data_IF_215512200006
#
_entry.id   IF_215512200006
#
_cell.length_a   1.000
_cell.length_b   1.000
_cell.length_c   1.000
_cell.angle_alpha   90.00
_cell.angle_beta   90.00
_cell.angle_gamma   90.00
#
_symmetry.space_group_name_H-M   'P 1'
#
loop_
_entity.id
_entity.type
_entity.pdbx_description
1 polymer ?
#
# COMPACT_ATOMS: atom_id res chain seq x y z
N UNK A 1 39.56 -8.93 -4.49
CA UNK A 1 38.60 -9.54 -4.16
C UNK A 1 37.49 -9.93 -3.11
N UNK A 2 37.56 -8.94 -2.10
CA UNK A 2 36.38 -9.08 -0.85
C UNK A 2 35.25 -8.44 -1.23
N UNK A 3 35.16 -7.46 -2.33
CA UNK A 3 33.93 -7.19 -2.62
C UNK A 3 32.95 -8.20 -3.06
N UNK A 4 33.56 -9.54 -3.87
CA UNK A 4 32.44 -10.29 -4.76
C UNK A 4 32.09 -11.33 -3.44
N UNK A 5 32.61 -11.42 -2.68
CA UNK A 5 31.66 -12.36 -1.89
C UNK A 5 30.72 -11.83 -0.60
N UNK A 6 30.77 -10.87 -0.12
CA UNK A 6 29.71 -9.88 0.07
C UNK A 6 28.46 -10.01 -0.31
N UNK A 7 28.45 -9.14 -2.08
CA UNK A 7 27.60 -9.41 -2.52
C UNK A 7 26.80 -10.67 -2.86
N UNK A 8 27.97 -11.57 -3.21
CA UNK A 8 26.97 -13.10 -3.25
C UNK A 8 26.56 -13.34 -1.99
N UNK A 9 26.41 -13.23 -1.02
CA UNK A 9 26.14 -13.41 0.36
C UNK A 9 24.98 -12.38 0.70
N UNK A 10 24.63 -11.43 0.03
CA UNK A 10 23.90 -10.63 0.18
C UNK A 10 22.65 -11.29 -0.67
N UNK A 11 22.92 -11.40 -1.61
CA UNK A 11 22.16 -11.97 -3.19
C UNK A 11 21.65 -13.14 -2.57
N UNK A 12 22.15 -14.09 -1.76
CA UNK A 12 21.67 -15.10 -1.56
C UNK A 12 20.54 -15.19 -0.75
N UNK A 13 20.71 -14.33 -0.01
CA UNK A 13 19.81 -13.72 1.21
C UNK A 13 18.48 -13.13 0.59
N UNK A 14 18.01 -12.63 -0.60
CA UNK A 14 17.17 -11.93 -1.24
C UNK A 14 16.42 -13.25 -1.95
N UNK A 15 15.32 -13.64 -1.38
CA UNK A 15 14.11 -14.44 -2.02
C UNK A 15 14.22 -14.56 -3.60
N UNK A 16 14.45 -14.03 -4.43
CA UNK A 16 14.64 -13.94 -5.75
C UNK A 16 15.95 -14.78 -6.49
N UNK A 17 17.11 -15.31 -5.30
CA UNK A 17 18.53 -15.64 -5.83
C UNK A 17 18.21 -17.02 -4.71
N UNK A 18 17.86 -17.64 -3.77
CA UNK A 18 18.05 -17.93 -2.78
C UNK A 18 18.18 -19.47 -3.12
N UNK A 19 17.84 -20.25 -3.73
CA UNK A 19 18.37 -21.43 -4.23
C UNK A 19 18.99 -21.56 -5.32
N UNK A 20 19.83 -20.55 -5.62
CA UNK A 20 20.81 -20.34 -6.90
C UNK A 20 21.91 -21.12 -6.16
N UNK A 21 22.60 -21.42 -7.33
CA UNK A 21 24.17 -22.23 -7.27
C UNK A 21 25.24 -20.62 -7.23
N UNK A 22 25.64 -21.07 -5.81
CA UNK A 22 26.72 -19.55 -4.97
C UNK A 22 27.99 -20.12 -6.08
N UNK A 23 28.81 -21.20 -6.81
CA UNK A 23 29.85 -21.21 -7.03
C UNK A 23 29.88 -20.71 -8.90
N UNK A 24 29.17 -21.04 -9.39
CA UNK A 24 28.55 -20.39 -10.99
C UNK A 24 27.75 -19.25 -11.24
N UNK A 25 26.30 -19.67 -10.98
CA UNK A 25 25.61 -18.24 -11.21
C UNK A 25 25.68 -17.23 -10.60
N UNK A 26 25.63 -17.49 -9.23
CA UNK A 26 25.65 -16.18 -8.11
C UNK A 26 27.09 -15.67 -8.28
N UNK A 27 27.96 -16.18 -8.66
CA UNK A 27 29.14 -15.53 -8.65
C UNK A 27 29.39 -14.52 -10.11
N UNK A 28 28.92 -15.40 -10.97
CA UNK A 28 28.54 -14.88 -12.48
C UNK A 28 27.73 -13.57 -12.68
N UNK A 29 26.89 -13.41 -11.79
CA UNK A 29 25.53 -12.48 -11.66
C UNK A 29 26.47 -11.14 -10.38
N UNK A 30 26.85 -11.50 -10.00
CA UNK A 30 27.72 -11.00 -8.32
C UNK A 30 29.10 -9.98 -9.17
N UNK A 31 30.01 -10.77 -10.23
CA UNK A 31 30.72 -9.93 -11.26
C UNK A 31 30.09 -8.31 -12.32
N UNK A 32 29.19 -8.28 -12.56
CA UNK A 32 28.17 -8.01 -12.84
C UNK A 32 27.55 -6.71 -12.55
N UNK A 33 27.50 -6.77 -11.15
CA UNK A 33 26.55 -5.72 -10.66
C UNK A 33 26.88 -4.81 -10.71
N UNK A 34 26.06 -3.79 -11.04
CA UNK A 34 26.29 -2.38 -10.81
C UNK A 34 26.33 -1.74 -8.87
N UNK A 35 27.02 -1.18 -8.16
CA UNK A 35 26.86 -0.36 -6.98
C UNK A 35 26.72 0.86 -7.50
N UNK A 36 25.81 1.13 -6.84
CA UNK A 36 24.82 2.67 -7.09
C UNK A 36 24.79 3.29 -5.59
N UNK A 37 25.41 4.44 -5.25
CA UNK A 37 25.42 5.66 -4.07
C UNK A 37 23.96 6.67 -4.39
N UNK A 38 23.41 6.67 -3.33
CA UNK A 38 22.19 7.61 -3.11
C UNK A 38 22.65 8.24 -1.94
N UNK A 39 22.44 9.56 -1.92
CA UNK A 39 22.48 10.53 -1.13
C UNK A 39 21.04 10.49 -0.65
N UNK A 40 21.10 10.54 0.93
CA UNK A 40 19.43 11.04 1.89
C UNK A 40 18.64 11.99 1.12
N UNK A 41 17.20 11.54 0.95
CA UNK A 41 16.47 12.10 0.30
C UNK A 41 16.06 12.51 -1.31
N UNK A 42 17.11 11.55 -1.79
CA UNK A 42 17.28 10.87 -3.15
C UNK A 42 15.83 10.45 -3.69
N UNK A 43 15.29 10.82 -4.66
CA UNK A 43 14.14 10.17 -5.60
C UNK A 43 14.93 8.98 -6.55
N UNK A 44 15.05 7.94 -6.26
CA UNK A 44 15.57 6.95 -7.26
C UNK A 44 14.74 6.59 -8.62
N UNK A 45 13.79 6.45 -8.19
CA UNK A 45 12.81 6.29 -9.62
C UNK A 45 11.33 7.15 -9.08
N UNK A 46 10.42 7.89 -10.06
CA UNK A 46 9.10 8.29 -9.52
C UNK A 46 8.12 7.27 -10.52
N UNK A 47 7.02 7.46 -9.74
CA UNK A 47 5.87 6.96 -10.62
C UNK A 47 5.49 7.26 -11.69
N UNK A 48 5.13 6.16 -12.65
CA UNK A 48 4.65 6.83 -14.14
C UNK A 48 5.61 7.03 -15.26
N UNK A 49 6.45 6.63 -14.19
CA UNK A 49 8.22 6.85 -15.12
C UNK A 49 8.66 5.36 -15.86
N UNK A 50 9.25 5.34 -16.59
CA UNK A 50 9.80 3.62 -17.31
C UNK A 50 11.26 4.08 -16.82
N UNK A 51 11.74 2.95 -16.18
CA UNK A 51 13.00 2.44 -15.95
C UNK A 51 13.17 1.32 -15.35
N UNK A 52 13.51 0.05 -16.13
CA UNK A 52 13.35 -1.17 -15.65
C UNK A 52 14.42 -1.65 -15.19
N UNK A 53 14.85 -1.54 -13.97
CA UNK A 53 15.80 -2.04 -13.02
C UNK A 53 15.36 -2.60 -11.49
N UNK A 54 16.11 -3.75 -11.31
CA UNK A 54 15.75 -4.30 -10.18
C UNK A 54 17.16 -3.31 -9.23
N UNK A 55 16.78 -3.25 -7.88
CA UNK A 55 17.33 -2.71 -6.85
C UNK A 55 17.68 -2.98 -5.61
N UNK A 56 18.79 -4.13 -5.04
CA UNK A 56 18.57 -4.38 -4.18
C UNK A 56 19.33 -4.26 -2.71
N UNK A 57 19.19 -3.45 -1.64
CA UNK A 57 19.17 -2.74 -0.74
C UNK A 57 19.97 -2.81 -0.08
N UNK A 58 21.44 -3.05 0.13
CA UNK A 58 22.60 -2.82 0.98
C UNK A 58 22.76 -2.51 2.16
N UNK A 59 22.22 -1.22 2.05
CA UNK A 59 22.74 -0.59 3.37
C UNK A 59 21.89 0.55 3.37
N UNK A 60 21.12 1.29 4.34
CA UNK A 60 20.23 2.56 4.68
C UNK A 60 18.86 1.64 4.24
N UNK A 61 17.79 2.78 4.71
CA UNK A 61 16.51 2.85 3.56
C UNK A 61 15.79 3.38 3.33
N UNK A 62 14.98 3.22 2.18
CA UNK A 62 13.89 3.44 1.86
C UNK A 62 12.63 3.72 1.84
N UNK A 63 11.87 4.30 1.53
CA UNK A 63 10.42 4.66 1.27
C UNK A 63 9.46 4.64 0.15
N UNK A 64 8.39 3.15 -0.08
CA UNK A 64 8.08 3.45 -1.48
C UNK A 64 6.74 4.28 -1.12
N UNK A 65 6.23 4.62 -1.92
CA UNK A 65 5.13 6.19 -1.66
C UNK A 65 4.55 6.17 -3.23
N UNK A 66 2.92 6.27 -2.83
CA UNK A 66 2.36 7.14 -4.32
C UNK A 66 1.71 8.81 -3.67
N UNK A 67 2.43 9.44 -4.26
CA UNK A 67 1.87 11.07 -4.00
C UNK A 67 2.59 11.18 -2.31
N UNK A 68 1.71 11.48 -1.61
CA UNK A 68 1.54 11.55 0.10
C UNK A 68 1.69 10.19 0.95
N UNK A 69 1.14 9.39 0.44
CA UNK A 69 0.73 8.30 0.79
C UNK A 69 2.19 7.09 1.06
N UNK A 70 2.89 6.78 2.03
CA UNK A 70 3.83 5.74 2.52
C UNK A 70 3.04 4.42 2.29
N UNK A 71 3.44 3.86 1.18
CA UNK A 71 3.22 2.16 1.39
C UNK A 71 4.40 1.39 2.38
N UNK A 72 5.63 1.34 1.91
CA UNK A 72 6.39 0.48 2.65
C UNK A 72 7.77 1.57 2.90
N UNK A 73 8.40 1.20 3.89
CA UNK A 73 9.27 1.44 4.17
C UNK A 73 10.51 0.12 4.16
N UNK A 74 11.66 0.08 3.51
CA UNK A 74 12.63 -0.97 2.81
C UNK A 74 13.86 -0.92 3.55
N UNK A 75 14.46 -1.80 4.09
CA UNK A 75 16.06 -1.81 4.44
C UNK A 75 17.04 -2.85 3.96
N UNK A 76 17.66 -3.28 4.55
CA UNK A 76 19.42 -3.55 4.11
C UNK A 76 18.47 -5.22 3.62
N UNK A 77 18.73 -6.32 2.29
CA UNK A 77 17.86 -7.32 1.85
C UNK A 77 16.71 -7.15 1.20
N UNK A 78 16.15 -6.30 1.48
CA UNK A 78 15.09 -5.64 0.58
C UNK A 78 15.40 -5.34 -0.68
N UNK A 79 14.26 -5.65 -1.51
CA UNK A 79 14.72 -4.97 -3.09
C UNK A 79 13.16 -4.42 -3.76
N UNK A 80 13.10 -3.34 -4.51
CA UNK A 80 12.23 -2.82 -5.47
C UNK A 80 12.28 -2.83 -6.48
N UNK A 81 11.54 -2.55 -7.74
CA UNK A 81 11.67 -2.21 -9.19
C UNK A 81 11.43 -3.20 -10.39
N UNK A 82 11.18 -4.95 -9.66
CA UNK A 82 10.90 -5.88 -10.43
C UNK A 82 9.43 -5.67 -10.31
N UNK A 83 8.16 -4.42 -10.41
CA UNK A 83 7.23 -4.89 -11.09
C UNK A 83 7.24 -4.20 -12.71
N UNK A 84 8.03 -3.28 -12.74
CA UNK A 84 8.07 -2.62 -14.15
C UNK A 84 9.50 -3.29 -14.77
N UNK A 85 9.96 -4.11 -14.17
CA UNK A 85 11.15 -4.76 -14.65
C UNK A 85 10.56 -5.87 -15.86
N UNK A 86 9.01 -6.56 -15.84
CA UNK A 86 8.97 -7.65 -16.36
C UNK A 86 7.87 -7.38 -17.07
N UNK A 87 6.82 -6.93 -16.59
CA UNK A 87 5.55 -6.09 -17.73
C UNK A 87 5.96 -5.07 -18.27
N UNK A 88 7.09 -4.67 -18.42
CA UNK A 88 7.62 -3.48 -18.87
C UNK A 88 6.50 -1.86 -18.84
N UNK A 89 5.61 -1.99 -17.71
CA UNK A 89 5.01 -1.01 -17.79
C UNK A 89 5.85 0.02 -16.91
N UNK A 90 5.04 1.41 -16.77
CA UNK A 90 5.72 2.67 -15.77
C UNK A 90 5.86 2.38 -14.35
N UNK A 91 6.41 2.38 -13.40
CA UNK A 91 6.66 2.23 -12.05
C UNK A 91 5.24 2.30 -10.89
N UNK A 92 5.04 1.34 -10.69
CA UNK A 92 3.53 1.25 -10.06
C UNK A 92 3.65 2.52 -8.46
N UNK A 93 5.14 3.17 -8.20
CA UNK A 93 5.00 3.73 -6.91
C UNK A 93 6.34 4.95 -7.18
N UNK A 94 6.86 5.55 -6.56
CA UNK A 94 8.02 6.38 -6.25
C UNK A 94 8.74 5.45 -5.55
N UNK A 95 10.04 5.38 -5.55
CA UNK A 95 11.12 5.03 -4.46
C UNK A 95 11.86 6.47 -3.77
N UNK A 96 12.03 6.80 -2.72
CA UNK A 96 12.80 7.27 -2.39
C UNK A 96 13.43 7.39 -0.89
N UNK A 97 14.65 7.92 -1.03
CA UNK A 97 15.54 7.28 0.40
C UNK A 97 15.32 7.99 1.49
N UNK A 98 15.39 7.79 2.33
CA UNK A 98 15.36 7.97 4.15
C UNK A 98 16.70 8.47 4.37
N UNK A 99 17.85 8.10 4.45
CA UNK A 99 18.76 8.07 4.54
C UNK A 99 20.06 7.56 3.56
N UNK A 100 21.16 8.02 3.62
CA UNK A 100 21.86 7.46 2.59
C UNK A 100 22.07 5.89 1.94
N UNK A 101 21.80 5.37 0.91
CA UNK A 101 21.36 4.18 0.80
C UNK A 101 22.69 3.71 -0.59
N UNK A 102 22.97 1.99 -0.55
CA UNK A 102 23.73 1.46 -1.30
C UNK A 102 22.94 0.70 -1.47
N UNK A 103 22.95 0.54 -2.92
CA UNK A 103 22.08 -0.69 -4.13
C UNK A 103 23.47 -1.26 -5.05
N UNK A 104 23.15 -2.50 -5.45
CA UNK A 104 22.72 -3.29 -6.11
C UNK A 104 21.64 -3.59 -7.25
N UNK A 105 22.31 -2.82 -8.46
CA UNK A 105 21.21 -2.77 -10.08
C UNK A 105 21.37 -3.88 -10.71
N UNK A 106 20.21 -4.61 -11.03
CA UNK A 106 20.31 -5.21 -11.94
C UNK A 106 19.54 -4.85 -13.18
N UNK A 107 19.66 -4.56 -14.36
CA UNK A 107 18.96 -4.10 -15.58
C UNK A 107 18.36 -5.46 -16.24
N UNK A 108 16.65 -4.74 -16.76
CA UNK A 108 15.90 -5.84 -17.15
C UNK A 108 17.34 -7.03 -17.89
N UNK A 109 17.96 -6.47 -18.32
CA UNK A 109 18.77 -7.06 -19.79
C UNK A 109 19.57 -8.15 -18.88
N UNK A 110 20.19 -8.17 -17.59
CA UNK A 110 21.22 -8.53 -16.76
C UNK A 110 20.02 -9.92 -16.21
N UNK A 111 18.93 -9.46 -15.74
CA UNK A 111 17.89 -10.39 -14.89
C UNK A 111 17.76 -11.39 -15.91
N UNK A 112 17.08 -10.86 -16.83
CA UNK A 112 16.68 -11.74 -18.38
C UNK A 112 17.54 -12.79 -18.62
N UNK A 113 18.95 -12.72 -18.91
CA UNK A 113 19.82 -13.35 -19.18
C UNK A 113 20.40 -14.18 -17.98
N UNK A 114 19.94 -13.59 -16.71
CA UNK A 114 20.61 -14.69 -15.47
C UNK A 114 19.16 -15.82 -15.56
N UNK A 115 17.98 -15.40 -15.76
CA UNK A 115 17.18 -16.47 -15.92
C UNK A 115 16.94 -17.81 -16.68
N UNK A 116 17.76 -17.07 -18.47
CA UNK A 116 18.07 -18.15 -19.73
C UNK A 116 18.83 -18.96 -18.60
N UNK A 117 20.21 -18.25 -18.20
CA UNK A 117 21.03 -19.00 -17.60
C UNK A 117 20.65 -19.93 -16.51
N UNK A 118 19.50 -19.39 -15.20
CA UNK A 118 19.41 -20.57 -14.17
C UNK A 118 17.48 -19.80 -14.20
N UNK A 119 16.78 -20.66 -14.89
CA UNK A 119 15.16 -20.86 -14.75
C UNK A 119 14.85 -20.47 -13.44
N UNK A 120 15.51 -21.44 -12.47
CA UNK A 120 15.12 -21.63 -10.92
C UNK A 120 14.60 -20.03 -10.54
N UNK A 121 15.30 -18.82 -10.83
CA UNK A 121 14.90 -17.64 -10.82
C UNK A 121 13.86 -16.73 -11.32
N UNK A 122 13.39 -17.43 -12.08
CA UNK A 122 12.16 -17.13 -12.73
C UNK A 122 10.47 -17.51 -12.18
N UNK A 123 10.99 -19.12 -12.00
CA UNK A 123 10.04 -20.00 -10.39
C UNK A 123 10.00 -18.73 -9.33
N UNK A 124 11.08 -18.16 -8.66
CA UNK A 124 11.34 -17.54 -7.42
C UNK A 124 10.78 -16.05 -7.86
N UNK A 125 10.66 -15.89 -8.66
CA UNK A 125 9.87 -14.63 -9.04
C UNK A 125 8.30 -14.59 -9.05
N UNK A 126 8.01 -15.42 -9.86
CA UNK A 126 7.00 -15.92 -10.14
C UNK A 126 6.13 -16.21 -8.92
N UNK A 127 6.69 -17.48 -7.55
CA UNK A 127 6.71 -17.48 -6.50
C UNK A 127 6.15 -16.49 -5.39
N UNK A 128 7.48 -15.40 -5.60
CA UNK A 128 6.89 -14.22 -4.83
C UNK A 128 5.88 -13.41 -5.31
N UNK A 129 5.69 -12.87 -6.39
CA UNK A 129 4.44 -12.46 -6.91
C UNK A 129 3.25 -13.03 -7.05
N UNK A 130 3.10 -14.18 -6.93
CA UNK A 130 2.03 -15.12 -6.43
C UNK A 130 1.54 -14.89 -4.94
N UNK A 131 2.80 -14.51 -4.24
CA UNK A 131 2.49 -14.54 -2.89
C UNK A 131 2.12 -12.97 -2.58
N UNK A 132 2.47 -12.10 -3.25
CA UNK A 132 2.34 -10.77 -3.34
C UNK A 132 0.83 -10.66 -3.45
N UNK A 133 -0.05 -11.01 -4.66
CA UNK A 133 -0.82 -11.38 -5.28
C UNK A 133 -1.99 -11.51 -4.18
N UNK A 134 -1.88 -12.77 -3.28
CA UNK A 134 -2.86 -12.95 -2.30
C UNK A 134 -2.76 -11.66 -1.13
N UNK A 135 -1.63 -11.47 -1.19
CA UNK A 135 -1.48 -10.61 0.24
C UNK A 135 -2.21 -9.30 0.24
N UNK A 136 -1.77 -8.99 -0.95
CA UNK A 136 -2.81 -7.83 -1.41
C UNK A 136 -4.00 -7.92 -1.36
N UNK A 137 -4.54 -9.13 -1.86
CA UNK A 137 -6.21 -9.60 -1.95
C UNK A 137 -6.57 -9.59 -0.71
N UNK A 138 -5.83 -10.46 0.22
CA UNK A 138 -6.77 -10.56 1.66
C UNK A 138 -6.72 -8.93 2.04
N UNK A 139 -5.65 -8.30 2.25
CA UNK A 139 -5.67 -6.51 2.26
C UNK A 139 -7.27 -5.82 2.03
N UNK A 140 -7.15 -6.17 0.72
CA UNK A 140 -8.02 -5.84 0.08
C UNK A 140 -9.85 -6.04 0.58
N UNK A 141 -9.71 -7.54 0.82
CA UNK A 141 -11.18 -8.11 1.37
C UNK A 141 -10.95 -7.60 3.01
N UNK A 142 -10.32 -7.37 4.12
CA UNK A 142 -9.89 -6.67 5.15
C UNK A 142 -10.48 -5.82 5.14
N UNK A 143 -9.77 -4.99 4.28
CA UNK A 143 -10.29 -3.29 4.18
C UNK A 143 -11.73 -3.20 3.95
N UNK A 144 -12.04 -3.45 2.70
CA UNK A 144 -13.82 -2.96 2.44
C UNK A 144 -14.61 -4.13 3.67
N UNK A 145 -13.91 -5.44 4.02
CA UNK A 145 -14.98 -6.14 5.35
C UNK A 145 -15.08 -4.94 7.01
N UNK A 146 -14.18 -4.41 7.02
CA UNK A 146 -13.70 -3.70 8.03
C UNK A 146 -14.50 -2.10 8.16
N UNK A 147 -14.68 -1.82 6.70
CA UNK A 147 -15.46 -0.46 6.72
C UNK A 147 -16.81 -0.68 6.77
N UNK A 148 -17.23 -1.86 5.81
CA UNK A 148 -19.14 -2.60 5.96
C UNK A 148 -19.54 -2.87 7.10
N UNK A 149 -18.26 -3.55 7.86
CA UNK A 149 -18.67 -3.88 9.22
C UNK A 149 -19.00 -2.00 10.47
N UNK A 150 -18.10 -1.58 10.38
CA UNK A 150 -18.46 -0.20 10.68
C UNK A 150 -19.55 1.11 10.10
N UNK A 151 -20.13 0.50 8.38
CA UNK A 151 -21.40 1.02 7.93
C UNK A 151 -22.48 -0.07 8.39
N UNK A 152 -22.18 -0.69 9.10
CA UNK A 152 -23.77 -1.84 9.21
C UNK A 152 -23.86 -1.95 10.40
N UNK A 153 -23.07 -0.90 11.66
CA UNK A 153 -22.88 -0.99 12.75
C UNK A 153 -24.44 -0.50 14.02
N UNK A 154 -24.91 0.32 13.02
CA UNK A 154 -26.26 0.91 13.53
C UNK A 154 -27.64 -0.09 12.52
N UNK A 155 -27.58 -0.73 11.83
CA UNK A 155 -28.59 -0.99 11.48
C UNK A 155 -29.18 -0.73 9.98
N UNK A 156 -28.85 0.68 10.05
CA UNK A 156 -29.54 1.40 8.83
C UNK A 156 -29.27 1.08 7.31
N UNK A 157 -28.32 -0.11 6.95
CA UNK A 157 -28.13 -0.44 5.85
C UNK A 157 -29.22 -1.53 5.32
N UNK A 158 -30.28 -1.19 4.76
CA UNK A 158 -31.14 -2.85 4.69
C UNK A 158 -30.77 -3.69 3.38
N UNK A 159 -31.50 -4.89 3.36
CA UNK A 159 -31.18 -6.19 2.55
C UNK A 159 -30.64 -6.08 1.13
N UNK A 160 -31.52 -4.89 0.43
CA UNK A 160 -31.14 -4.76 -0.84
C UNK A 160 -29.76 -3.64 -1.25
N UNK A 161 -29.52 -3.11 -0.57
CA UNK A 161 -28.19 -2.15 -0.64
C UNK A 161 -27.23 -2.92 -0.63
N UNK A 162 -27.49 -4.15 0.71
CA UNK A 162 -26.41 -4.89 0.89
C UNK A 162 -25.84 -5.71 -0.49
N UNK A 163 -27.10 -6.63 -0.96
CA UNK A 163 -27.48 -7.33 -1.58
C UNK A 163 -26.72 -6.67 -3.24
N UNK A 164 -26.70 -5.35 -3.34
CA UNK A 164 -26.42 -4.89 -4.53
C UNK A 164 -25.09 -4.44 -4.23
N UNK A 165 -24.24 -3.97 -3.15
CA UNK A 165 -22.91 -4.05 -3.02
C UNK A 165 -22.20 -5.29 -3.18
N UNK A 166 -22.62 -6.35 -2.57
CA UNK A 166 -22.45 -8.03 -2.84
C UNK A 166 -22.03 -7.80 -4.36
N UNK A 167 -22.82 -7.37 -5.33
CA UNK A 167 -23.24 -7.72 -6.59
C UNK A 167 -21.75 -7.14 -7.33
N UNK A 168 -21.95 -5.64 -6.98
CA UNK A 168 -20.56 -4.62 -7.32
C UNK A 168 -19.17 -5.18 -7.22
N UNK A 169 -19.53 -5.82 -5.69
CA UNK A 169 -17.83 -6.08 -5.76
C UNK A 169 -17.34 -7.32 -6.34
N UNK A 170 -18.51 -8.34 -6.18
CA UNK A 170 -17.90 -9.45 -6.84
C UNK A 170 -17.84 -9.42 -8.36
N UNK A 171 -18.54 -8.63 -8.88
CA UNK A 171 -18.82 -8.49 -10.69
C UNK A 171 -17.92 -7.36 -11.16
N UNK A 172 -17.53 -6.49 -10.36
CA UNK A 172 -16.88 -4.73 -10.98
C UNK A 172 -15.60 -5.00 -10.43
N UNK A 173 -15.72 -5.20 -9.68
CA UNK A 173 -14.11 -4.68 -8.86
C UNK A 173 -12.93 -5.90 -8.85
N UNK A 174 -13.44 -6.89 -8.28
CA UNK A 174 -12.13 -8.05 -8.37
C UNK A 174 -12.97 -9.67 -8.42
N UNK A 175 -13.54 -9.88 -9.61
CA UNK A 175 -14.75 -11.83 -9.95
C UNK A 175 -13.80 -13.04 -9.01
N UNK A 176 -11.88 -12.56 -8.81
CA UNK A 176 -11.32 -13.74 -8.24
C UNK A 176 -11.32 -13.64 -6.77
N UNK A 177 -11.58 -12.34 -6.32
CA UNK A 177 -12.00 -11.86 -4.92
C UNK A 177 -12.40 -12.92 -4.06
N UNK A 178 -12.43 -13.85 -3.74
CA UNK A 178 -13.66 -14.12 -2.72
C UNK A 178 -13.86 -14.01 -1.58
N UNK A 179 -14.55 -12.49 -1.38
CA UNK A 179 -14.51 -12.12 -0.35
C UNK A 179 -15.64 -12.78 0.30
N UNK A 180 -15.49 -13.49 1.22
CA UNK A 180 -16.45 -14.47 2.12
C UNK A 180 -17.52 -13.74 2.23
N UNK A 181 -19.04 -14.24 2.02
CA UNK A 181 -20.03 -13.43 2.10
C UNK A 181 -19.57 -12.35 2.80
N UNK A 182 -19.85 -11.21 2.67
CA UNK A 182 -19.52 -9.80 3.59
C UNK A 182 -19.85 -9.89 4.84
N UNK A 183 -19.13 -10.49 5.57
CA UNK A 183 -19.32 -10.99 7.01
C UNK A 183 -18.61 -10.26 7.89
N UNK A 184 -18.91 -9.21 8.67
CA UNK A 184 -18.05 -8.58 9.90
C UNK A 184 -16.95 -9.57 9.68
N UNK A 185 -16.12 -8.80 9.56
CA UNK A 185 -14.85 -8.69 10.82
C UNK A 185 -14.50 -8.60 11.70
N UNK A 186 -13.39 -9.36 12.64
CA UNK A 186 -13.43 -9.12 13.99
C UNK A 186 -12.43 -8.70 13.74
N UNK A 187 -11.77 -7.95 15.09
CA UNK A 187 -10.51 -7.38 15.46
C UNK A 187 -9.18 -7.81 14.66
N UNK A 188 -9.33 -9.15 15.53
CA UNK A 188 -8.22 -9.77 15.45
C UNK A 188 -7.78 -10.24 13.66
N UNK A 189 -8.98 -10.65 12.96
CA UNK A 189 -8.46 -10.83 11.58
C UNK A 189 -8.20 -9.03 10.93
N UNK A 190 -8.57 -8.25 11.39
CA UNK A 190 -8.25 -7.04 10.89
C UNK A 190 -6.79 -7.25 11.00
N UNK A 191 -6.14 -7.07 12.30
CA UNK A 191 -4.55 -7.22 13.17
C UNK A 191 -3.81 -8.47 12.33
N UNK A 192 -4.36 -9.91 11.75
CA UNK A 192 -3.67 -10.74 10.86
C UNK A 192 -3.83 -10.25 9.86
N UNK A 193 -4.38 -9.51 8.79
CA UNK A 193 -4.53 -8.87 7.75
C UNK A 193 -3.08 -7.47 6.97
N UNK A 194 -3.40 -6.64 8.42
CA UNK A 194 -2.38 -5.01 8.49
C UNK A 194 -1.57 -5.01 9.46
N UNK A 195 -1.20 -5.84 10.31
CA UNK A 195 -0.78 -6.45 11.03
C UNK A 195 -0.60 -4.96 11.82
N UNK A 196 -0.45 -5.50 13.13
CA UNK A 196 -0.12 -4.25 14.55
C UNK A 196 0.93 -2.86 14.18
N UNK A 197 0.50 -2.02 15.07
CA UNK A 197 1.69 -0.77 14.87
C UNK A 197 2.22 -0.64 13.41
N UNK A 198 0.71 -1.00 12.42
CA UNK A 198 1.13 -0.56 11.05
C UNK A 198 1.10 0.83 10.61
N UNK A 199 1.43 1.52 9.13
CA UNK A 199 0.99 2.27 8.82
C UNK A 199 -0.07 2.15 8.14
N UNK A 200 -0.63 1.05 7.51
CA UNK A 200 -1.67 0.52 6.91
C UNK A 200 -2.60 0.78 7.85
N UNK A 201 -2.40 -0.04 9.01
CA UNK A 201 -3.90 -0.19 10.27
C UNK A 201 -4.34 1.29 10.65
N UNK A 202 -3.01 2.36 10.86
CA UNK A 202 -3.22 3.72 11.23
C UNK A 202 -4.14 4.37 9.97
N UNK A 203 -3.60 3.83 8.76
CA UNK A 203 -4.24 4.82 7.43
C UNK A 203 -5.68 4.34 7.19
N UNK A 204 -6.53 2.66 7.54
CA UNK A 204 -7.51 1.81 7.77
C UNK A 204 -8.42 2.77 8.64
N UNK A 205 -7.53 3.34 10.24
CA UNK A 205 -8.19 3.99 10.81
C UNK A 205 -9.08 5.10 10.34
N UNK A 206 -8.37 5.88 9.31
CA UNK A 206 -8.14 7.48 9.26
C UNK A 206 -9.69 7.08 8.71
N UNK A 207 -9.56 6.05 7.62
CA UNK A 207 -10.88 5.96 6.47
C UNK A 207 -12.37 5.60 7.12
N UNK A 208 -11.50 4.33 7.70
CA UNK A 208 -12.92 3.86 8.63
C UNK A 208 -13.43 5.38 9.35
N UNK A 209 -13.04 6.49 10.17
CA UNK A 209 -13.93 7.29 10.65
C UNK A 209 -14.39 7.78 10.16
N UNK A 210 -13.69 8.27 8.69
CA UNK A 210 -14.48 9.24 7.75
C UNK A 210 -16.01 8.42 7.32
N UNK A 211 -15.76 6.90 7.33
CA UNK A 211 -17.15 6.21 6.51
C UNK A 211 -18.23 6.41 7.72
N UNK A 212 -17.71 6.03 9.04
CA UNK A 212 -18.79 6.47 10.26
C UNK A 212 -19.08 8.13 10.62
N UNK A 213 -18.54 8.98 9.98
CA UNK A 213 -18.48 10.32 10.15
C UNK A 213 -20.02 10.65 8.79
N UNK A 214 -19.58 9.76 7.14
CA UNK A 214 -20.37 10.04 6.48
C UNK A 214 -22.21 10.10 6.63
N UNK A 215 -22.63 9.48 7.32
CA UNK A 215 -23.85 9.88 7.28
C UNK A 215 -24.68 11.20 8.45
N UNK A 216 -23.11 11.75 8.75
CA UNK A 216 -23.18 13.17 9.47
C UNK A 216 -23.76 12.98 10.78
N UNK A 217 -24.06 11.61 11.54
CA UNK A 217 -24.90 10.91 13.20
C UNK A 217 -23.38 10.04 13.41
N UNK A 218 -23.02 10.47 14.31
CA UNK A 218 -21.92 9.00 14.52
C UNK A 218 -22.61 8.46 16.36
N UNK A 219 -22.91 7.07 15.85
CA UNK A 219 -23.32 6.20 16.48
C UNK A 219 -22.37 5.24 17.84
N UNK A 220 -23.08 5.18 18.84
CA UNK A 220 -22.56 4.78 20.16
C UNK A 220 -21.90 2.65 19.44
N UNK A 221 -22.57 2.31 18.01
CA UNK A 221 -22.43 1.00 17.62
C UNK A 221 -20.76 1.29 17.09
N UNK A 222 -21.02 2.40 16.22
CA UNK A 222 -19.58 3.03 15.44
C UNK A 222 -18.12 2.58 16.55
N UNK A 223 -18.29 3.98 17.64
CA UNK A 223 -17.54 3.94 18.65
C UNK A 223 -17.12 2.92 19.22
N UNK A 224 -18.04 1.89 19.16
CA UNK A 224 -17.25 0.73 19.70
C UNK A 224 -16.51 -0.42 19.02
N UNK A 225 -17.05 -0.41 17.70
CA UNK A 225 -16.15 -1.02 16.89
C UNK A 225 -15.37 -0.49 16.37
N UNK A 226 -15.03 0.61 16.20
CA UNK A 226 -13.49 1.79 16.30
C UNK A 226 -12.92 1.71 17.74
N UNK A 227 -13.33 1.48 18.34
CA UNK A 227 -12.12 1.30 19.71
C UNK A 227 -11.95 -0.37 19.52
N UNK A 228 -12.34 -1.07 19.42
CA UNK A 228 -12.34 -2.77 19.20
C UNK A 228 -11.15 -2.43 18.06
N UNK A 229 -11.45 -2.11 16.52
CA UNK A 229 -10.52 -2.79 15.44
C UNK A 229 -8.81 -1.14 16.28
N UNK A 230 -9.18 0.00 17.10
CA UNK A 230 -8.09 0.21 17.25
C UNK A 230 -7.29 -0.09 18.20
N UNK A 231 -7.39 -1.27 19.45
CA UNK A 231 -6.99 -1.76 20.06
C UNK A 231 -6.39 -2.98 19.45
N UNK A 232 -7.14 -3.53 18.39
CA UNK A 232 -6.58 -4.58 18.16
C UNK A 232 -5.51 -4.44 16.71
N UNK A 233 -5.29 -3.81 16.68
CA UNK A 233 -4.21 -3.32 15.40
C UNK A 233 -3.08 -2.44 16.10
N UNK A 234 -3.34 -1.99 17.89
CA UNK A 234 -2.25 -1.96 18.51
C UNK A 234 -1.91 -0.40 18.38
N UNK A 235 -3.07 0.13 17.43
CA UNK A 235 -2.96 1.88 17.54
C UNK A 235 -3.71 2.70 19.03
N UNK A 236 -3.06 3.72 19.30
CA UNK A 236 -3.22 4.18 20.31
C UNK A 236 -4.77 5.38 20.34
N UNK A 237 -5.81 4.74 21.53
CA UNK A 237 -7.16 5.11 21.37
C UNK A 237 -7.38 6.85 20.87
N UNK A 238 -6.04 7.69 21.61
CA UNK A 238 -5.65 9.05 21.01
C UNK A 238 -5.92 9.22 19.84
N UNK A 239 -5.55 8.23 19.51
CA UNK A 239 -5.62 8.26 17.14
C UNK A 239 -7.24 8.70 16.96
N UNK A 240 -8.12 7.99 17.93
CA UNK A 240 -9.45 8.16 16.84
C UNK A 240 -10.04 9.52 17.50
N UNK A 241 -9.43 10.14 19.12
CA UNK A 241 -10.35 11.42 19.13
C UNK A 241 -9.82 12.65 18.50
N UNK A 242 -8.35 12.30 18.21
CA UNK A 242 -7.48 13.76 17.41
C UNK A 242 -7.92 13.36 15.81
N UNK A 243 -8.09 12.14 15.33
CA UNK A 243 -8.88 12.21 14.08
C UNK A 243 -10.54 12.68 13.40
N UNK A 244 -11.41 12.28 14.88
CA UNK A 244 -12.60 13.02 15.03
C UNK A 244 -12.49 14.44 14.97
N UNK A 245 -11.88 14.85 15.84
CA UNK A 245 -11.81 16.78 15.71
C UNK A 245 -10.90 17.00 14.67
N UNK A 246 -9.88 16.49 13.94
CA UNK A 246 -9.24 16.93 12.58
C UNK A 246 -11.20 16.89 11.11
N UNK A 247 -11.19 16.39 11.59
CA UNK A 247 -12.58 15.88 10.38
C UNK A 247 -13.50 16.44 10.73
N UNK A 248 -14.01 16.72 11.95
CA UNK A 248 -15.51 17.56 12.53
C UNK A 248 -15.09 18.80 12.35
N UNK A 249 -13.71 19.53 12.13
CA UNK A 249 -13.03 20.53 11.95
C UNK A 249 -13.43 21.31 10.27
N UNK A 250 -12.90 20.44 9.97
CA UNK A 250 -13.06 20.30 8.65
C UNK A 250 -14.83 20.41 7.80
N UNK A 251 -14.97 19.57 8.16
CA UNK A 251 -16.65 19.64 7.86
C UNK A 251 -17.44 20.52 8.14
N UNK A 252 -17.19 21.56 9.46
CA UNK A 252 -17.82 22.52 10.01
C UNK A 252 -17.17 23.72 8.96
N UNK A 253 -15.62 23.75 8.79
CA UNK A 253 -15.62 25.18 7.74
C UNK A 253 -16.23 24.68 6.62
N UNK A 254 -16.39 23.80 5.85
CA UNK A 254 -17.32 23.35 4.47
C UNK A 254 -18.82 24.05 4.51
N UNK A 255 -19.07 23.44 5.75
CA UNK A 255 -20.64 23.41 5.85
C UNK A 255 -20.81 24.99 6.03
N UNK A 256 -19.86 26.04 6.54
CA UNK A 256 -19.94 27.85 6.96
C UNK A 256 -19.46 28.13 5.51
N UNK A 257 -18.60 27.27 4.47
CA UNK A 257 -18.41 28.14 3.29
C UNK A 257 -19.62 27.80 2.05
N UNK A 258 -19.95 26.66 2.08
CA UNK A 258 -21.47 26.24 1.51
C UNK A 258 -22.89 27.68 2.16
N UNK A 259 -22.76 27.87 2.73
CA UNK A 259 -23.75 28.87 4.00
C UNK A 259 -23.55 29.98 3.19
N UNK A 260 -22.38 30.33 3.64
CA UNK A 260 -21.99 31.57 2.76
C UNK A 260 -21.88 31.69 0.93
N UNK A 261 -21.60 31.11 0.41
CA UNK A 261 -21.98 30.94 -1.05
C UNK A 261 -23.53 30.89 -1.59
N UNK A 262 -23.82 30.38 -0.62
CA UNK A 262 -25.63 30.46 -0.98
C UNK A 262 -26.59 31.93 -0.42
N UNK A 263 -25.57 32.79 0.43
CA UNK A 263 -26.04 34.29 0.82
C UNK A 263 -25.91 35.40 0.06
N UNK A 264 -24.84 35.08 -1.47
CA UNK A 264 -24.96 36.59 -1.78
C UNK A 264 -25.83 36.60 -2.90
N UNK A 265 -26.79 37.89 -2.58
CA UNK A 265 -27.92 38.39 -3.03
C UNK A 265 -27.82 38.49 -4.76
N UNK A 266 -28.83 37.95 -5.07
CA UNK A 266 -29.08 38.27 -6.18
C UNK A 266 -29.35 39.68 -6.51
N UNK A 267 -28.19 40.61 -7.24
CA UNK A 267 -28.68 41.71 -7.68
C UNK A 267 -29.37 41.76 -9.17
N UNK A 268 -30.52 42.16 -9.03
CA UNK A 268 -31.02 42.50 -10.12
C UNK A 268 -30.96 43.08 -11.27
N UNK A 269 -30.22 43.05 -11.98
CA UNK A 269 -30.34 44.16 -13.33
C UNK A 269 -31.67 44.44 -13.87
N UNK A 270 -32.42 45.23 -13.45
CA UNK A 270 -32.67 46.41 -14.15
C UNK A 270 -32.45 47.01 -15.15
N UNK A 271 -32.64 46.19 -16.88
CA UNK A 271 -32.44 46.85 -18.01
C UNK A 271 -33.65 48.76 -18.19
N UNK A 272 -33.50 49.66 -18.33
CA UNK A 272 -34.37 50.75 -18.69
C UNK A 272 -33.08 51.31 -19.69
N UNK A 273 -33.67 51.74 -20.96
CA UNK A 273 -33.95 52.48 -21.90
C UNK A 273 -32.69 52.91 -22.45
#
# INVERSE_FOLDING_TARGET
MMLSQENIQLLQDVPIFRDIDRETALTRLALNLEEVLFPAGHTIFKQGKLGPALYILVSGAVEVHLGGLRLAKLGPGKYFGEMSLFDSEPHSASVTTLEPCKCLVLTQTQIYKAIRENPEIGVNIIRILSKRVRLLSLHVSAWLRGLLTIAWADGEYNAEEKKLIEGLVQNDLCPELNIGSLKPISGVELADAFGRDTPTAENFLRTAVIVALANGTYSEYEDKILREFCTALGQKAEILEMLRLMLAFDEGTKQKEQEFTLKKPALSAQVDV
#
